data_IF_639009384009
#
_entry.id   IF_639009384009
#
_cell.length_a   1.000
_cell.length_b   1.000
_cell.length_c   1.000
_cell.angle_alpha   90.00
_cell.angle_beta   90.00
_cell.angle_gamma   90.00
#
_symmetry.space_group_name_H-M   'P 1'
#
loop_
_entity.id
_entity.type
_entity.pdbx_description
1 polymer ?
#
# COMPACT_ATOMS: atom_id res chain seq x y z
N UNK A 1 5.70 -12.51 -12.08
CA UNK A 1 6.76 -13.34 -12.57
C UNK A 1 6.51 -14.48 -11.95
N UNK A 2 7.28 -15.52 -11.78
CA UNK A 2 7.40 -17.05 -10.93
C UNK A 2 7.93 -16.12 -9.54
N UNK A 3 6.94 -17.26 -8.62
CA UNK A 3 7.19 -16.73 -7.75
C UNK A 3 8.29 -17.22 -6.88
N UNK A 4 9.06 -16.80 -5.71
CA UNK A 4 10.25 -17.64 -5.25
C UNK A 4 10.09 -18.36 -4.11
N UNK A 5 10.82 -19.85 -4.03
CA UNK A 5 10.68 -20.61 -2.83
C UNK A 5 11.12 -20.45 -1.74
N UNK A 6 11.60 -21.05 -0.81
CA UNK A 6 12.27 -21.02 0.61
C UNK A 6 14.21 -20.12 0.23
N UNK A 7 14.46 -20.94 -1.16
CA UNK A 7 15.64 -20.90 -1.28
C UNK A 7 16.24 -19.93 -1.82
N UNK A 8 14.98 -18.92 -2.55
CA UNK A 8 15.06 -17.80 -3.41
C UNK A 8 15.47 -17.99 -4.83
N UNK A 9 15.04 -19.13 -5.45
CA UNK A 9 15.11 -19.59 -6.58
C UNK A 9 13.37 -19.96 -7.59
N UNK A 10 13.45 -19.54 -8.00
CA UNK A 10 12.21 -19.59 -8.93
C UNK A 10 11.21 -20.68 -9.07
N UNK A 11 10.02 -20.81 -8.81
CA UNK A 11 9.09 -22.17 -9.10
C UNK A 11 9.11 -22.47 -10.21
N UNK A 12 9.65 -21.79 -11.29
CA UNK A 12 9.38 -22.32 -12.49
C UNK A 12 10.40 -21.74 -13.28
N UNK A 13 10.74 -22.06 -15.07
CA UNK A 13 11.41 -21.27 -15.63
C UNK A 13 10.65 -20.29 -16.44
N UNK A 14 11.46 -18.92 -17.02
CA UNK A 14 10.78 -18.24 -17.85
C UNK A 14 9.66 -18.25 -18.83
N UNK A 15 9.91 -19.49 -19.30
CA UNK A 15 8.63 -19.93 -20.50
C UNK A 15 7.63 -21.18 -20.42
N UNK A 16 7.52 -21.77 -18.99
CA UNK A 16 7.40 -22.97 -18.96
C UNK A 16 5.85 -22.83 -19.00
N UNK A 17 5.22 -21.37 -18.66
CA UNK A 17 3.70 -21.04 -18.30
C UNK A 17 3.26 -20.59 -19.82
N UNK A 18 3.99 -20.56 -20.96
CA UNK A 18 4.33 -20.36 -22.34
C UNK A 18 4.14 -21.59 -22.66
N UNK A 19 4.92 -23.02 -22.68
CA UNK A 19 4.51 -23.93 -23.01
C UNK A 19 3.22 -25.04 -22.35
N UNK A 20 3.06 -24.71 -21.11
CA UNK A 20 1.22 -25.17 -20.59
C UNK A 20 0.50 -24.83 -21.23
N UNK A 21 0.82 -23.14 -21.35
CA UNK A 21 -0.63 -23.02 -22.39
C UNK A 21 -0.71 -22.93 -23.87
N UNK A 22 0.98 -23.30 -24.60
CA UNK A 22 0.65 -23.97 -26.40
C UNK A 22 -0.08 -25.80 -25.56
N UNK A 23 0.73 -26.30 -25.26
CA UNK A 23 -0.21 -27.31 -24.96
C UNK A 23 -1.43 -27.45 -24.79
N UNK A 24 -2.56 -26.30 -24.00
CA UNK A 24 -4.04 -26.93 -24.06
C UNK A 24 -4.55 -25.43 -24.81
N UNK A 25 -3.92 -25.04 -25.51
CA UNK A 25 -4.40 -23.87 -26.25
C UNK A 25 -5.70 -24.12 -27.29
N UNK A 26 -5.96 -25.35 -27.89
CA UNK A 26 -6.82 -25.65 -28.21
C UNK A 26 -8.17 -26.31 -27.14
N UNK A 27 -7.75 -26.94 -26.48
CA UNK A 27 -8.64 -27.19 -25.32
C UNK A 27 -9.49 -25.99 -24.69
N UNK A 28 -8.55 -25.31 -24.51
CA UNK A 28 -8.92 -23.68 -23.97
C UNK A 28 -9.89 -22.83 -25.18
N UNK A 29 -9.51 -22.63 -26.00
CA UNK A 29 -10.14 -22.22 -27.83
C UNK A 29 -9.58 -20.89 -27.79
N UNK A 30 -8.02 -20.89 -27.73
CA UNK A 30 -7.16 -19.63 -27.08
C UNK A 30 -5.94 -19.53 -27.91
N UNK A 31 -5.55 -18.96 -28.33
CA UNK A 31 -4.47 -18.85 -29.06
C UNK A 31 -3.10 -17.97 -28.37
N UNK A 32 -2.30 -19.12 -28.36
CA UNK A 32 -1.12 -18.64 -27.50
C UNK A 32 -0.14 -17.50 -28.35
N UNK A 33 0.37 -16.63 -28.00
CA UNK A 33 1.45 -15.66 -28.86
C UNK A 33 2.17 -15.73 -28.32
N UNK A 34 3.58 -16.51 -28.41
CA UNK A 34 4.99 -16.81 -27.50
C UNK A 34 5.16 -15.27 -27.60
N UNK A 35 5.85 -14.91 -26.57
CA UNK A 35 7.05 -13.81 -26.02
C UNK A 35 8.35 -14.25 -26.18
N UNK A 36 9.08 -13.90 -26.20
CA UNK A 36 10.86 -13.88 -26.28
C UNK A 36 10.85 -13.07 -24.75
N UNK A 37 12.02 -13.36 -23.53
CA UNK A 37 12.02 -12.86 -22.27
C UNK A 37 13.26 -12.01 -22.33
N UNK A 38 12.91 -10.59 -22.70
CA UNK A 38 13.60 -9.12 -23.40
C UNK A 38 14.66 -8.59 -22.30
N UNK A 39 15.64 -8.62 -22.47
CA UNK A 39 16.69 -7.73 -21.10
C UNK A 39 17.43 -6.71 -21.90
N UNK A 40 17.47 -5.67 -21.59
CA UNK A 40 18.44 -4.61 -21.71
C UNK A 40 20.05 -4.70 -21.74
N UNK A 41 20.36 -5.01 -22.60
CA UNK A 41 22.13 -4.33 -22.68
C UNK A 41 22.66 -3.29 -22.66
N UNK A 42 23.10 -2.74 -21.85
CA UNK A 42 23.59 -1.41 -21.76
C UNK A 42 24.84 -1.01 -22.30
N UNK A 43 25.55 -2.01 -23.05
CA UNK A 43 26.77 -1.92 -23.84
C UNK A 43 26.57 -1.19 -25.28
N UNK A 44 24.98 -2.09 -25.99
CA UNK A 44 25.00 -1.73 -27.23
C UNK A 44 23.85 -0.69 -27.19
N UNK A 45 22.78 -0.57 -25.66
CA UNK A 45 21.82 0.61 -25.25
C UNK A 45 20.33 -0.15 -25.94
N UNK A 46 20.24 -1.46 -26.28
CA UNK A 46 19.28 -2.13 -26.70
C UNK A 46 18.67 -3.53 -25.83
N UNK A 47 17.44 -3.77 -26.58
CA UNK A 47 16.94 -4.49 -26.09
C UNK A 47 16.93 -6.07 -26.52
N UNK A 48 17.60 -7.01 -26.23
CA UNK A 48 17.78 -8.30 -26.67
C UNK A 48 16.88 -9.38 -26.07
N UNK A 49 16.04 -10.39 -26.52
CA UNK A 49 16.01 -11.69 -26.10
C UNK A 49 17.23 -12.54 -25.01
N UNK A 50 17.02 -12.75 -23.94
CA UNK A 50 18.00 -13.49 -22.83
C UNK A 50 18.61 -14.58 -23.53
N UNK A 51 18.08 -15.28 -24.49
CA UNK A 51 18.76 -16.56 -25.17
C UNK A 51 19.73 -16.09 -26.21
N UNK A 52 19.48 -14.77 -26.50
CA UNK A 52 20.63 -14.34 -27.80
C UNK A 52 22.02 -13.76 -27.24
N UNK A 53 21.83 -13.89 -25.92
CA UNK A 53 23.23 -13.18 -24.88
C UNK A 53 24.22 -14.13 -24.87
N UNK A 54 25.54 -13.83 -25.34
CA UNK A 54 26.48 -14.54 -24.87
C UNK A 54 26.37 -14.40 -22.99
N UNK A 55 27.29 -15.17 -22.47
CA UNK A 55 27.61 -15.92 -21.07
C UNK A 55 28.62 -14.12 -20.41
N UNK A 56 29.38 -13.77 -21.53
CA UNK A 56 30.05 -12.42 -21.29
C UNK A 56 29.02 -11.31 -21.36
N UNK A 57 28.17 -11.42 -21.83
CA UNK A 57 27.38 -9.90 -21.58
C UNK A 57 26.43 -9.81 -20.68
N UNK A 58 26.66 -8.27 -20.23
CA UNK A 58 25.74 -8.11 -18.42
C UNK A 58 24.68 -7.02 -19.23
N UNK A 59 23.88 -8.00 -18.84
CA UNK A 59 22.83 -7.04 -19.27
C UNK A 59 21.35 -6.63 -17.58
N UNK A 60 20.58 -5.63 -17.83
CA UNK A 60 19.51 -5.25 -16.81
C UNK A 60 18.57 -6.07 -17.00
N UNK A 61 17.35 -5.88 -15.50
CA UNK A 61 15.71 -6.05 -15.62
C UNK A 61 15.59 -5.61 -14.70
N UNK A 62 14.60 -5.23 -14.63
CA UNK A 62 13.67 -4.45 -13.29
C UNK A 62 12.25 -5.46 -13.17
N UNK A 63 12.40 -6.02 -11.91
CA UNK A 63 11.23 -6.84 -11.45
C UNK A 63 9.85 -5.82 -11.40
N UNK A 64 8.89 -6.04 -11.48
CA UNK A 64 7.44 -5.76 -10.80
C UNK A 64 7.46 -5.41 -9.19
N UNK A 65 8.27 -5.82 -8.26
CA UNK A 65 8.58 -5.64 -7.20
C UNK A 65 9.56 -4.73 -6.70
N UNK A 66 10.81 -4.66 -7.54
CA UNK A 66 11.58 -3.39 -7.31
C UNK A 66 10.99 -2.30 -8.39
N UNK A 67 10.23 -2.20 -9.28
CA UNK A 67 9.36 -0.99 -9.86
C UNK A 67 8.90 -0.42 -8.68
N UNK A 68 7.87 -1.23 -7.97
CA UNK A 68 7.20 -0.64 -6.90
C UNK A 68 7.72 -0.30 -5.59
N UNK A 69 8.99 -0.76 -5.39
CA UNK A 69 9.54 -0.20 -4.56
C UNK A 69 10.46 1.33 -5.16
N UNK A 70 10.89 0.92 -6.32
CA UNK A 70 11.58 2.79 -6.82
C UNK A 70 10.11 3.82 -6.75
N UNK A 71 9.06 3.33 -7.47
CA UNK A 71 7.75 4.16 -7.07
C UNK A 71 7.25 4.70 -5.99
N UNK A 72 7.55 3.69 -4.67
CA UNK A 72 7.26 3.54 -3.22
C UNK A 72 8.10 4.69 -2.47
N UNK A 73 9.32 4.60 -2.89
CA UNK A 73 10.57 5.36 -2.16
C UNK A 73 10.72 7.11 -2.99
N UNK A 74 10.09 7.02 -4.42
CA UNK A 74 10.04 8.30 -5.43
C UNK A 74 11.02 8.11 -5.92
N UNK A 75 11.91 7.28 -5.73
CA UNK A 75 13.07 6.94 -6.98
C UNK A 75 12.81 7.12 -8.16
N UNK A 76 13.09 7.88 -9.60
CA UNK A 76 12.89 7.57 -10.86
C UNK A 76 13.00 6.41 -11.14
N UNK A 77 12.19 5.98 -12.35
CA UNK A 77 11.84 4.88 -13.11
C UNK A 77 13.01 5.43 -14.14
N UNK A 78 14.40 4.00 -14.16
CA UNK A 78 14.77 3.88 -15.47
C UNK A 78 14.74 4.83 -16.57
N UNK A 79 15.22 5.72 -17.53
CA UNK A 79 15.13 5.54 -18.38
C UNK A 79 15.17 4.52 -19.56
N UNK A 80 16.31 3.66 -19.22
CA UNK A 80 15.86 2.41 -20.19
C UNK A 80 14.52 0.96 -20.23
N UNK A 81 14.22 1.59 -19.09
CA UNK A 81 12.99 0.89 -18.18
C UNK A 81 11.89 0.63 -19.09
N UNK A 82 11.11 1.82 -19.53
CA UNK A 82 10.23 2.39 -20.30
C UNK A 82 10.59 4.11 -20.40
N UNK A 83 9.06 3.99 -21.64
CA UNK A 83 9.00 5.41 -22.43
C UNK A 83 9.13 6.44 -21.28
N UNK A 84 9.19 7.45 -21.18
CA UNK A 84 9.49 8.74 -20.02
C UNK A 84 7.84 9.07 -20.55
N UNK A 85 6.49 8.98 -21.00
CA UNK A 85 5.24 9.16 -21.09
C UNK A 85 4.84 8.09 -19.90
N UNK A 86 5.40 7.05 -20.10
CA UNK A 86 4.89 5.86 -19.37
C UNK A 86 5.08 5.66 -18.38
N UNK A 87 6.76 6.53 -17.38
CA UNK A 87 7.08 6.11 -16.38
C UNK A 87 6.33 7.41 -16.01
N UNK A 88 5.99 8.75 -16.01
CA UNK A 88 5.47 9.86 -15.67
C UNK A 88 3.96 9.18 -15.30
N UNK A 89 3.67 8.36 -16.06
CA UNK A 89 1.99 7.68 -15.80
C UNK A 89 1.87 7.34 -14.70
N UNK A 90 3.29 6.04 -14.92
CA UNK A 90 3.42 5.02 -13.41
C UNK A 90 3.56 6.04 -12.17
N UNK A 91 4.49 6.83 -11.92
CA UNK A 91 4.70 7.49 -11.33
C UNK A 91 3.20 8.45 -10.80
N UNK A 92 2.32 8.77 -11.48
CA UNK A 92 1.32 9.78 -11.10
C UNK A 92 0.41 8.75 -10.56
N UNK A 93 -0.14 7.70 -10.97
CA UNK A 93 -1.01 6.15 -10.75
C UNK A 93 -0.52 5.67 -9.38
N UNK A 94 0.77 5.89 -9.05
CA UNK A 94 1.30 5.11 -7.56
C UNK A 94 2.03 6.92 -6.73
N UNK A 95 1.52 7.48 -6.67
CA UNK A 95 1.83 8.59 -5.59
C UNK A 95 2.99 8.02 -4.74
N UNK A 96 4.44 8.54 -4.17
CA UNK A 96 4.94 8.51 -3.19
C UNK A 96 4.47 8.25 -1.89
N UNK A 97 4.99 7.31 -1.29
CA UNK A 97 4.56 7.36 0.23
C UNK A 97 4.10 8.75 1.44
N UNK A 98 4.38 8.97 1.41
CA UNK A 98 4.89 10.98 1.72
C UNK A 98 3.62 11.54 1.14
N UNK A 99 3.20 11.29 -0.36
CA UNK A 99 1.84 11.67 -0.56
C UNK A 99 0.53 11.09 -0.87
N UNK A 100 0.51 10.02 -0.20
CA UNK A 100 -0.86 9.20 0.06
C UNK A 100 -1.17 9.46 1.45
N UNK A 101 -2.53 9.44 1.59
CA UNK A 101 -3.28 9.79 2.93
C UNK A 101 -2.26 9.83 4.15
N UNK A 102 -2.53 10.18 5.19
CA UNK A 102 -2.17 9.71 6.71
C UNK A 102 -3.39 9.89 7.53
N UNK A 103 -3.07 8.82 8.78
CA UNK A 103 -3.69 8.50 9.90
C UNK A 103 -3.24 9.04 10.87
N UNK A 104 -4.05 9.92 11.49
CA UNK A 104 -3.56 10.55 13.16
C UNK A 104 -4.25 9.78 14.02
N UNK A 105 -3.90 8.99 14.42
CA UNK A 105 -4.69 8.10 15.59
C UNK A 105 -4.46 8.61 16.99
N UNK A 106 -5.05 8.95 17.46
CA UNK A 106 -5.33 9.63 19.08
C UNK A 106 -5.41 8.39 19.88
N UNK A 107 -5.12 7.99 20.98
CA UNK A 107 -5.24 6.95 21.88
C UNK A 107 -5.38 7.69 23.64
N UNK A 108 -5.66 7.21 24.70
CA UNK A 108 -5.92 8.07 26.16
C UNK A 108 -7.44 7.60 26.40
N UNK A 109 -7.07 7.69 28.10
CA UNK A 109 -8.67 7.75 28.70
C UNK A 109 -9.23 8.79 28.36
N UNK A 110 -10.51 8.34 28.71
CA UNK A 110 -11.94 9.09 28.54
C UNK A 110 -11.38 10.47 29.43
N UNK A 111 -11.76 11.72 29.56
CA UNK A 111 -12.06 12.98 29.84
C UNK A 111 -10.53 13.36 29.16
N UNK A 112 -9.30 12.46 28.74
CA UNK A 112 -8.13 12.89 28.26
C UNK A 112 -7.82 14.08 27.43
N UNK A 113 -9.05 14.49 26.95
CA UNK A 113 -8.74 15.74 25.45
C UNK A 113 -8.51 15.23 24.20
N UNK A 114 -9.01 13.89 24.19
CA UNK A 114 -8.77 13.60 22.79
C UNK A 114 -9.52 14.29 21.35
N UNK A 115 -10.51 14.36 22.25
CA UNK A 115 -11.65 15.22 20.84
C UNK A 115 -11.52 16.52 20.85
N UNK A 116 -10.69 17.11 21.85
CA UNK A 116 -10.53 18.38 22.04
C UNK A 116 -9.54 18.72 20.94
N UNK A 117 -8.37 17.79 21.00
CA UNK A 117 -7.36 18.06 20.29
C UNK A 117 -7.80 17.50 19.12
N UNK A 118 -8.29 16.97 18.63
CA UNK A 118 -8.50 15.84 17.35
C UNK A 118 -9.65 17.20 16.57
N UNK A 119 -10.71 17.69 17.24
CA UNK A 119 -11.58 18.69 16.92
C UNK A 119 -10.43 20.23 16.25
N UNK A 120 -9.47 20.70 16.88
CA UNK A 120 -8.66 21.39 16.68
C UNK A 120 -7.70 21.31 15.50
N UNK A 121 -7.51 20.22 15.60
CA UNK A 121 -6.79 19.55 14.24
C UNK A 121 -7.29 19.23 13.11
N UNK A 122 -8.47 19.34 13.20
CA UNK A 122 -9.60 18.71 12.29
C UNK A 122 -10.19 20.54 11.42
N UNK A 123 -10.28 21.04 12.45
CA UNK A 123 -10.26 23.09 12.37
C UNK A 123 -8.75 23.42 10.93
N UNK A 124 -7.58 23.04 11.85
CA UNK A 124 -6.59 23.75 11.37
C UNK A 124 -6.06 22.79 9.72
N UNK A 125 -6.40 21.53 9.42
CA UNK A 125 -6.04 20.94 8.29
C UNK A 125 -7.22 21.17 7.72
N UNK A 126 -8.55 21.71 7.90
CA UNK A 126 -9.53 22.12 6.63
C UNK A 126 -9.44 23.60 6.12
N UNK A 127 -8.56 23.87 7.01
CA UNK A 127 -8.29 25.50 6.99
C UNK A 127 -7.08 25.56 5.89
N UNK A 128 -6.50 24.74 5.95
CA UNK A 128 -5.20 24.33 5.16
C UNK A 128 -5.47 23.71 3.84
N UNK A 129 -6.63 23.02 3.46
CA UNK A 129 -7.00 23.03 2.31
C UNK A 129 -6.51 21.85 1.26
N UNK A 130 -5.61 20.89 2.09
CA UNK A 130 -4.67 20.47 0.98
C UNK A 130 -4.88 18.99 0.79
N UNK A 131 -5.93 18.58 1.91
CA UNK A 131 -6.55 17.04 1.72
C UNK A 131 -7.61 16.72 2.12
N UNK A 132 -8.66 16.09 1.43
CA UNK A 132 -9.79 15.77 2.29
C UNK A 132 -9.73 14.88 3.92
N UNK A 133 -10.46 15.79 4.99
CA UNK A 133 -10.17 15.32 6.36
C UNK A 133 -11.49 15.11 6.81
N UNK A 134 -11.31 13.62 7.66
CA UNK A 134 -12.31 12.69 8.13
C UNK A 134 -12.57 12.11 9.75
N UNK A 135 -12.74 12.95 10.50
CA UNK A 135 -12.64 12.56 12.30
C UNK A 135 -13.94 11.97 12.11
N UNK A 136 -13.20 10.66 12.82
CA UNK A 136 -13.36 8.82 13.31
C UNK A 136 -13.68 9.20 15.14
N UNK A 137 -14.58 10.31 15.60
CA UNK A 137 -14.45 10.33 16.96
C UNK A 137 -15.55 9.00 17.61
N UNK A 138 -14.47 8.33 18.98
CA UNK A 138 -14.92 7.23 18.94
C UNK A 138 -16.22 7.16 19.45
N UNK A 139 -17.52 8.14 20.02
CA UNK A 139 -18.78 8.29 20.22
C UNK A 139 -19.45 7.96 18.96
N UNK A 140 -19.17 8.95 17.71
CA UNK A 140 -19.65 9.15 16.81
C UNK A 140 -19.82 7.94 16.09
N UNK A 141 -18.81 6.99 15.63
CA UNK A 141 -18.23 6.01 14.98
C UNK A 141 -19.10 4.53 15.92
N UNK A 142 -19.25 5.01 16.99
CA UNK A 142 -20.14 3.89 17.44
C UNK A 142 -21.77 3.87 17.48
N UNK A 143 -22.49 4.92 17.41
CA UNK A 143 -23.43 5.51 16.46
C UNK A 143 -24.17 4.95 15.34
N UNK A 144 -22.62 4.98 14.63
CA UNK A 144 -23.06 4.84 13.16
C UNK A 144 -22.67 3.28 12.48
N UNK A 145 -21.58 2.85 13.10
CA UNK A 145 -20.64 1.95 12.55
C UNK A 145 -20.77 0.60 13.94
N UNK A 146 -21.11 0.81 14.80
CA UNK A 146 -20.94 -0.01 16.10
C UNK A 146 -22.19 0.61 17.50
N UNK A 147 -23.61 0.64 16.69
CA UNK A 147 -24.11 0.86 17.43
C UNK A 147 -25.08 -0.90 18.41
N UNK A 148 -24.57 -1.62 17.61
CA UNK A 148 -24.76 -2.90 18.47
C UNK A 148 -23.62 -3.12 19.24
N UNK A 149 -22.57 -2.62 19.53
CA UNK A 149 -21.85 -3.20 20.56
C UNK A 149 -21.43 -2.77 21.86
N UNK A 150 -21.49 -3.36 22.89
CA UNK A 150 -21.84 -3.07 24.51
C UNK A 150 -20.01 -2.51 24.69
N UNK A 151 -19.76 -2.77 26.01
CA UNK A 151 -18.66 -2.76 26.46
C UNK A 151 -17.49 -3.23 27.00
N UNK A 152 -17.76 -4.37 26.38
CA UNK A 152 -16.53 -5.83 26.87
C UNK A 152 -15.54 -5.63 26.02
N UNK A 153 -14.69 -6.46 27.04
CA UNK A 153 -13.51 -6.11 26.52
C UNK A 153 -13.42 -6.34 24.43
N UNK A 154 -13.71 -7.31 24.31
CA UNK A 154 -14.55 -8.05 23.16
C UNK A 154 -15.03 -6.70 21.81
N UNK A 155 -16.27 -5.99 22.47
CA UNK A 155 -16.54 -5.20 21.68
C UNK A 155 -15.76 -4.39 21.70
N UNK A 156 -15.17 -3.48 22.52
CA UNK A 156 -13.98 -2.53 22.49
C UNK A 156 -12.93 -2.92 21.32
N UNK A 157 -12.31 -4.28 21.08
CA UNK A 157 -11.56 -4.29 20.15
C UNK A 157 -12.19 -4.18 19.28
N UNK A 158 -13.23 -4.65 18.75
CA UNK A 158 -14.03 -5.11 17.65
C UNK A 158 -14.08 -3.57 17.21
N UNK A 159 -14.77 -2.62 18.10
CA UNK A 159 -14.62 -1.28 17.31
C UNK A 159 -13.61 -0.42 16.82
N UNK A 160 -12.77 -1.02 17.84
CA UNK A 160 -11.29 0.16 17.01
C UNK A 160 -10.93 -0.72 15.91
N UNK A 161 -11.11 -1.94 15.73
CA UNK A 161 -11.13 -2.67 14.42
C UNK A 161 -11.83 -2.20 13.59
N UNK A 162 -12.77 -1.63 13.62
CA UNK A 162 -13.78 -1.21 12.65
C UNK A 162 -13.45 0.27 12.06
N UNK A 163 -12.75 1.09 13.24
CA UNK A 163 -12.51 2.72 13.23
C UNK A 163 -10.91 2.41 12.07
N UNK A 164 -9.99 1.75 12.24
CA UNK A 164 -9.00 1.10 11.82
C UNK A 164 -9.12 0.81 10.36
N UNK A 165 -9.97 -0.38 9.84
CA UNK A 165 -10.03 -0.64 8.75
C UNK A 165 -10.27 1.06 7.89
N UNK A 166 -11.89 1.68 8.45
CA UNK A 166 -12.15 3.42 7.68
C UNK A 166 -11.12 3.65 7.48
N UNK A 167 -10.31 4.33 8.61
CA UNK A 167 -9.13 4.77 8.78
C UNK A 167 -7.84 4.55 7.49
N UNK A 168 -8.06 2.91 7.10
CA UNK A 168 -7.17 2.18 6.18
C UNK A 168 -7.59 2.65 5.09
N UNK A 169 -8.80 2.97 4.55
CA UNK A 169 -9.14 2.97 3.41
C UNK A 169 -9.27 4.66 2.53
N UNK A 170 -9.70 5.55 3.82
CA UNK A 170 -9.87 6.98 4.03
C UNK A 170 -7.94 7.23 3.42
N UNK A 171 -6.86 6.31 4.19
CA UNK A 171 -5.33 6.71 4.03
C UNK A 171 -4.98 6.54 2.88
N UNK A 172 -5.84 5.23 2.03
CA UNK A 172 -5.79 4.77 0.92
C UNK A 172 -5.87 5.20 -0.68
N UNK A 173 -7.08 6.26 0.07
CA UNK A 173 -7.87 7.33 -1.34
C UNK A 173 -6.82 8.40 -0.83
N UNK A 174 -5.87 8.91 -0.36
CA UNK A 174 -4.78 10.36 -0.18
C UNK A 174 -5.63 10.94 0.81
N UNK A 175 -6.69 11.00 1.78
CA UNK A 175 -7.28 11.11 2.50
C UNK A 175 -6.46 11.30 3.54
N UNK A 176 -7.32 12.21 5.16
CA UNK A 176 -6.31 12.04 6.16
C UNK A 176 -7.82 12.03 7.12
N UNK A 177 -7.21 10.23 7.92
CA UNK A 177 -8.15 10.51 8.84
C UNK A 177 -7.28 10.54 10.62
N UNK A 178 -8.78 11.65 11.00
CA UNK A 178 -8.16 11.49 12.13
C UNK A 178 -8.85 10.59 13.24
N UNK A 179 -8.45 9.97 14.12
CA UNK A 179 -9.36 8.76 15.30
C UNK A 179 -8.88 9.36 16.72
N UNK A 180 -9.93 9.37 17.04
CA UNK A 180 -9.91 9.76 18.54
C UNK A 180 -10.76 8.90 19.53
N UNK A 181 -10.70 7.38 19.38
CA UNK A 181 -11.27 6.40 20.73
C UNK A 181 -10.24 6.65 21.77
N UNK A 182 -10.81 5.80 22.96
CA UNK A 182 -9.84 5.55 24.12
C UNK A 182 -8.75 4.21 23.40
N UNK A 183 -8.86 3.50 22.73
CA UNK A 183 -8.16 2.19 22.14
C UNK A 183 -7.32 1.64 23.53
N UNK A 184 -7.80 1.14 24.47
CA UNK A 184 -7.00 0.94 25.80
C UNK A 184 -5.82 -0.61 25.21
N UNK A 185 -6.13 -1.05 24.51
CA UNK A 185 -5.39 -2.16 24.25
C UNK A 185 -4.22 -2.06 22.97
N UNK A 186 -3.21 -2.43 23.11
CA UNK A 186 -1.99 -2.36 22.92
C UNK A 186 -2.35 -3.47 21.36
N UNK A 187 -2.97 -4.60 21.41
CA UNK A 187 -2.80 -5.36 20.50
C UNK A 187 -3.69 -4.87 19.35
N UNK A 188 -4.63 -4.45 19.55
CA UNK A 188 -6.00 -3.58 19.02
C UNK A 188 -4.89 -2.06 18.22
N UNK A 189 -4.24 -1.28 18.47
CA UNK A 189 -3.45 -0.37 18.43
C UNK A 189 -2.47 -0.90 17.28
N UNK A 190 -1.60 -2.01 17.79
CA UNK A 190 -0.59 -2.85 16.90
C UNK A 190 -1.11 -3.45 15.74
N UNK A 191 -2.31 -3.99 15.71
CA UNK A 191 -3.34 -4.75 14.41
C UNK A 191 -3.59 -3.08 12.90
N UNK A 192 -4.09 -2.17 13.90
CA UNK A 192 -4.52 -0.82 12.78
C UNK A 192 -3.33 -0.53 12.69
N UNK A 193 -2.15 -0.10 13.19
CA UNK A 193 -0.57 0.27 12.85
C UNK A 193 -0.41 -0.43 11.51
N UNK A 194 -0.96 -1.51 11.88
CA UNK A 194 0.00 -2.42 10.75
C UNK A 194 -1.09 -2.63 9.12
N UNK A 195 -2.48 -2.79 9.51
CA UNK A 195 -3.64 -2.16 8.41
C UNK A 195 -3.00 -0.66 7.64
N UNK A 196 -2.90 0.04 8.49
CA UNK A 196 -3.15 1.38 8.04
C UNK A 196 -1.74 1.97 7.25
N UNK A 197 -0.34 1.19 7.56
CA UNK A 197 0.53 1.68 7.70
C UNK A 197 1.32 0.98 5.93
N UNK A 198 0.64 -0.03 5.91
CA UNK A 198 0.31 -0.37 4.37
C UNK A 198 -0.32 0.10 3.28
N UNK A 199 -1.03 1.09 3.89
CA UNK A 199 -1.91 2.10 2.63
C UNK A 199 -1.38 3.54 2.58
N UNK A 200 -0.43 4.07 3.89
CA UNK A 200 0.28 5.44 3.67
C UNK A 200 0.54 5.95 5.15
N UNK A 201 0.44 7.09 5.60
CA UNK A 201 1.08 7.03 6.48
C UNK A 201 0.08 6.84 8.45
N UNK A 202 1.01 6.83 8.90
CA UNK A 202 0.29 6.48 10.35
C UNK A 202 1.52 6.80 11.55
N UNK A 203 0.62 7.74 12.31
CA UNK A 203 0.66 8.59 13.35
C UNK A 203 -0.21 8.45 14.82
N UNK A 204 0.55 7.35 15.71
CA UNK A 204 -0.54 7.74 17.00
C UNK A 204 -0.10 8.40 18.17
N UNK A 205 -0.75 9.06 18.41
CA UNK A 205 -0.31 10.08 19.47
C UNK A 205 -1.09 9.85 20.93
N UNK A 206 -0.16 9.46 22.12
CA UNK A 206 -1.15 8.93 23.31
C UNK A 206 -1.41 10.28 24.21
N UNK A 207 -2.73 10.64 24.31
CA UNK A 207 -2.75 12.00 24.82
C UNK A 207 -2.90 11.93 26.84
N UNK A 208 -1.78 12.24 27.59
CA UNK A 208 -1.77 11.74 28.47
C UNK A 208 -1.88 13.19 29.52
N UNK A 209 -3.22 13.73 29.46
CA UNK A 209 -3.51 14.71 30.77
C UNK A 209 -4.01 14.53 31.75
N UNK A 210 -3.54 15.28 32.56
CA UNK A 210 -3.56 14.64 34.53
C UNK A 210 -5.71 15.16 34.43
#
# INVERSE_FOLDING_TARGET
>A
GPGLNSNNEPFYGPYEAQEMLEKYQNELGIKMVPFKFMVYVPKSGEYKPIDDLSDAEEYKTLSGTELRQLLDKGLGIPEWFTFKSVAHELEASNPRLTKRGLTIFFTGLSGSGKSTLANGLLTRLLEEGSRPVTLLDGDIVRTHLSSELGFSKEHRSINIKRIGYVASEITKNGGIAICAPIAPYEDDRKYNRGLISNEGGYVEIFVNTP
#
